data_IF_440538946614
#
_entry.id   IF_440538946614
#
_cell.length_a   1.000
_cell.length_b   1.000
_cell.length_c   1.000
_cell.angle_alpha   90.00
_cell.angle_beta   90.00
_cell.angle_gamma   90.00
#
_symmetry.space_group_name_H-M   'P 1'
#
loop_
_entity.id
_entity.type
_entity.pdbx_description
1 polymer ?
#
# COMPACT_ATOMS: atom_id res chain seq x y z
N UNK A 1 13.07 -42.39 -1.27
CA UNK A 1 12.79 -42.34 -0.99
C UNK A 1 12.58 -41.16 -0.10
N UNK A 2 12.16 -41.42 -0.94
CA UNK A 2 12.53 -40.72 -0.43
C UNK A 2 11.49 -39.48 -0.12
N UNK A 3 11.86 -39.86 -0.56
CA UNK A 3 10.99 -38.81 0.29
C UNK A 3 11.37 -38.11 0.81
N UNK A 4 11.79 -38.45 0.44
CA UNK A 4 12.51 -37.56 1.30
C UNK A 4 11.86 -35.93 0.99
N UNK A 5 13.09 -36.13 0.31
CA UNK A 5 13.10 -35.06 -0.56
C UNK A 5 11.91 -34.19 -0.36
N UNK A 6 10.50 -35.07 0.07
CA UNK A 6 9.82 -34.33 -0.31
C UNK A 6 9.47 -33.44 1.28
N UNK A 7 9.98 -33.78 2.19
CA UNK A 7 10.04 -33.01 3.40
C UNK A 7 10.02 -31.96 3.46
N UNK A 8 11.51 -31.78 2.29
CA UNK A 8 11.37 -30.66 2.42
C UNK A 8 10.89 -29.45 1.77
N UNK A 9 10.68 -30.14 1.16
CA UNK A 9 9.98 -28.48 0.18
C UNK A 9 8.95 -27.93 1.29
N UNK A 10 9.18 -29.07 2.27
CA UNK A 10 8.00 -28.17 3.15
C UNK A 10 8.64 -26.75 4.28
N UNK A 11 9.96 -27.14 4.01
CA UNK A 11 10.41 -26.27 5.46
C UNK A 11 10.45 -25.27 4.93
N UNK A 12 11.31 -24.88 3.42
CA UNK A 12 11.50 -23.37 2.53
C UNK A 12 10.59 -23.16 2.91
N UNK A 13 9.47 -23.46 3.05
CA UNK A 13 8.25 -22.44 3.25
C UNK A 13 7.97 -21.45 4.50
N UNK A 14 9.28 -22.33 5.16
CA UNK A 14 8.93 -21.76 6.74
C UNK A 14 9.40 -20.47 6.47
N UNK A 15 10.36 -19.47 6.20
CA UNK A 15 10.95 -18.29 6.17
C UNK A 15 10.09 -17.33 5.28
N UNK A 16 9.35 -18.07 4.55
CA UNK A 16 8.49 -17.38 3.45
C UNK A 16 7.22 -16.74 4.40
N UNK A 17 6.67 -17.91 5.19
CA UNK A 17 5.58 -17.99 6.02
C UNK A 17 6.09 -16.53 6.85
N UNK A 18 6.89 -16.66 7.67
CA UNK A 18 7.15 -15.67 8.66
C UNK A 18 6.70 -14.31 7.56
N UNK A 19 7.71 -13.47 6.74
CA UNK A 19 7.18 -12.51 5.62
C UNK A 19 6.35 -12.36 5.15
N UNK A 20 5.52 -13.55 4.55
CA UNK A 20 3.98 -13.34 4.31
C UNK A 20 2.98 -13.18 5.57
N UNK A 21 2.99 -13.30 6.72
CA UNK A 21 2.63 -12.56 7.50
C UNK A 21 2.44 -11.12 7.76
N UNK A 22 3.48 -10.47 7.04
CA UNK A 22 3.27 -9.55 7.25
C UNK A 22 2.83 -8.49 5.81
N UNK A 23 2.57 -9.35 4.58
CA UNK A 23 2.22 -8.53 3.35
C UNK A 23 0.91 -8.83 3.38
N UNK A 24 0.51 -7.86 2.83
CA UNK A 24 -0.91 -8.18 2.50
C UNK A 24 -1.05 -8.48 0.92
N UNK A 25 -2.04 -9.06 1.01
CA UNK A 25 -2.93 -9.44 -0.72
C UNK A 25 -3.21 -8.48 -1.83
N UNK A 26 -2.70 -8.42 -2.75
CA UNK A 26 -2.98 -7.29 -3.80
C UNK A 26 -4.58 -7.14 -3.10
N UNK A 27 -5.30 -8.22 -3.82
CA UNK A 27 -6.88 -7.53 -3.05
C UNK A 27 -7.24 -6.86 -2.39
N UNK A 28 -6.77 -7.11 -0.87
CA UNK A 28 -7.32 -6.50 0.79
C UNK A 28 -6.97 -4.96 0.19
N UNK A 29 -4.87 -5.34 -0.31
CA UNK A 29 -4.04 -3.72 -0.71
C UNK A 29 -5.19 -2.90 -1.23
N UNK A 30 -6.25 -3.79 -2.62
CA UNK A 30 -6.91 -2.38 -3.46
C UNK A 30 -8.01 -2.09 -2.91
N UNK A 31 -8.14 -2.90 -1.61
CA UNK A 31 -10.07 -2.47 -1.13
C UNK A 31 -9.80 -1.35 -0.59
N UNK A 32 -8.55 -1.17 0.09
CA UNK A 32 -7.57 0.00 0.97
C UNK A 32 -7.46 0.90 0.48
N UNK A 33 -7.28 1.11 -0.55
CA UNK A 33 -6.72 2.19 -1.33
C UNK A 33 -7.85 2.34 -2.23
N UNK A 34 -8.74 1.55 -2.45
CA UNK A 34 -9.92 2.18 -3.36
C UNK A 34 -10.73 3.32 -2.19
N UNK A 35 -11.26 2.40 -0.99
CA UNK A 35 -11.45 3.17 0.32
C UNK A 35 -10.73 4.96 0.25
N UNK A 36 -9.47 5.00 -0.20
CA UNK A 36 -8.47 5.65 0.17
C UNK A 36 -9.15 6.96 -0.80
N UNK A 37 -8.78 6.50 -2.31
CA UNK A 37 -9.18 6.99 -3.55
C UNK A 37 -10.38 7.91 -3.54
N UNK A 38 -11.47 6.93 -2.74
CA UNK A 38 -12.55 7.38 -2.94
C UNK A 38 -13.14 8.90 -2.03
N UNK A 39 -12.04 8.66 -0.60
CA UNK A 39 -12.24 9.59 0.30
C UNK A 39 -11.48 10.95 -0.02
N UNK A 40 -10.53 10.87 -0.84
CA UNK A 40 -10.17 12.20 -1.47
C UNK A 40 -11.25 12.38 -2.61
N UNK A 41 -12.30 11.76 -3.40
CA UNK A 41 -12.87 12.74 -4.28
C UNK A 41 -12.87 11.96 -5.32
N UNK A 42 -11.75 11.49 -5.46
CA UNK A 42 -10.86 10.89 -6.78
C UNK A 42 -11.41 9.44 -7.00
N UNK A 43 -10.86 9.07 -8.26
CA UNK A 43 -11.47 7.80 -8.74
C UNK A 43 -9.75 6.78 -9.50
N UNK A 44 -9.02 7.70 -9.15
CA UNK A 44 -7.81 7.32 -10.15
C UNK A 44 -6.61 7.24 -9.06
N UNK A 45 -5.70 6.22 -9.29
CA UNK A 45 -4.53 5.91 -8.22
C UNK A 45 -3.65 5.46 -9.54
N UNK A 46 -2.11 5.85 -9.16
CA UNK A 46 -1.18 5.60 -10.13
C UNK A 46 -0.42 4.62 -9.84
N UNK A 47 -0.21 3.19 -10.66
CA UNK A 47 0.33 1.85 -9.89
C UNK A 47 0.87 1.30 -10.93
N UNK A 48 1.67 1.15 -10.64
CA UNK A 48 2.86 0.02 -11.67
C UNK A 48 3.19 -1.34 -10.72
N UNK A 49 2.16 -1.76 -10.27
CA UNK A 49 3.02 -3.05 -10.05
C UNK A 49 1.63 -3.59 -10.58
N UNK A 50 1.70 -5.13 -11.52
CA UNK A 50 0.34 -5.11 -12.42
C UNK A 50 -0.55 -6.35 -11.31
N UNK A 51 -0.21 -6.79 -10.54
CA UNK A 51 -1.16 -7.86 -9.57
C UNK A 51 -2.10 -6.52 -8.91
N UNK A 52 -1.35 -5.43 -8.08
CA UNK A 52 -2.17 -4.49 -7.49
C UNK A 52 -3.04 -3.80 -8.75
N UNK A 53 -2.66 -3.60 -9.82
CA UNK A 53 -3.38 -3.10 -10.80
C UNK A 53 -4.82 -3.58 -11.44
N UNK A 54 -4.06 -4.93 -11.39
CA UNK A 54 -5.52 -6.01 -11.83
C UNK A 54 -6.47 -5.64 -10.47
N UNK A 55 -6.30 -5.76 -9.81
CA UNK A 55 -7.10 -5.85 -8.29
C UNK A 55 -7.67 -4.40 -8.46
N UNK A 56 -7.50 -3.10 -8.66
CA UNK A 56 -7.54 -1.64 -8.32
C UNK A 56 -8.84 -1.92 -9.78
N UNK A 57 -8.37 -2.09 -11.06
CA UNK A 57 -9.35 -2.31 -12.08
C UNK A 57 -10.54 -2.91 -11.23
N UNK A 58 -10.47 -4.25 -10.77
CA UNK A 58 -11.54 -5.00 -10.56
C UNK A 58 -12.45 -4.48 -9.23
N UNK A 59 -11.76 -3.88 -8.73
CA UNK A 59 -12.63 -2.47 -7.54
C UNK A 59 -13.26 -1.39 -8.20
N UNK A 60 -12.63 -0.78 -9.58
CA UNK A 60 -13.29 0.15 -9.92
C UNK A 60 -12.64 0.99 -10.09
N UNK A 61 -11.46 0.98 -9.98
CA UNK A 61 -10.80 2.35 -9.36
C UNK A 61 -9.57 2.69 -10.85
N UNK A 62 -9.47 3.27 -11.66
CA UNK A 62 -8.94 3.68 -12.72
C UNK A 62 -7.34 3.75 -11.91
N UNK A 63 -6.48 3.26 -12.89
CA UNK A 63 -5.17 3.21 -13.12
C UNK A 63 -4.61 4.34 -14.01
N UNK A 64 -3.67 5.22 -13.47
CA UNK A 64 -3.62 6.86 -14.04
C UNK A 64 -2.42 6.89 -13.72
N UNK A 65 -1.43 7.25 -14.28
CA UNK A 65 0.47 7.37 -13.87
C UNK A 65 0.12 8.72 -13.78
N UNK A 66 -1.20 9.96 -14.24
CA UNK A 66 -1.00 11.48 -13.71
C UNK A 66 -1.73 11.65 -12.84
N UNK A 67 -2.28 10.06 -11.70
CA UNK A 67 -3.16 10.94 -10.68
C UNK A 67 -2.37 11.52 -9.14
N UNK A 68 -2.80 12.45 -8.93
CA UNK A 68 -2.06 12.89 -7.37
C UNK A 68 -1.92 11.87 -6.34
N UNK A 69 -2.55 10.83 -6.41
CA UNK A 69 -2.32 9.96 -5.45
C UNK A 69 -1.38 8.56 -6.28
N UNK A 70 -0.16 8.71 -5.58
CA UNK A 70 0.74 7.26 -6.32
C UNK A 70 1.04 6.30 -5.39
N UNK A 71 0.88 4.81 -5.56
CA UNK A 71 1.29 3.93 -4.79
C UNK A 71 2.70 3.69 -5.28
N UNK A 72 3.82 3.73 -4.62
CA UNK A 72 4.79 3.25 -4.65
C UNK A 72 5.76 2.26 -4.16
N UNK A 73 6.39 2.03 -4.13
CA UNK A 73 7.56 0.40 -4.19
C UNK A 73 8.62 1.02 -3.75
N UNK A 74 9.23 1.70 -4.52
CA UNK A 74 10.76 2.19 -4.19
C UNK A 74 11.04 3.88 -3.65
N UNK A 75 12.01 3.69 -2.35
CA UNK A 75 11.97 4.89 -1.77
C UNK A 75 12.45 6.62 -2.62
N UNK A 76 13.08 5.95 -3.46
CA UNK A 76 13.24 7.16 -4.54
C UNK A 76 12.35 7.59 -5.10
N UNK A 77 11.52 6.79 -5.70
CA UNK A 77 10.36 7.18 -6.69
C UNK A 77 9.39 7.97 -5.55
N UNK A 78 9.33 7.44 -4.06
CA UNK A 78 8.54 7.88 -3.22
C UNK A 78 8.77 9.19 -2.73
N UNK A 79 9.83 9.51 -2.82
CA UNK A 79 11.14 11.01 -2.68
C UNK A 79 10.18 11.83 -4.14
N UNK A 80 10.58 11.57 -5.15
CA UNK A 80 10.03 12.31 -6.33
C UNK A 80 8.92 12.98 -5.88
N UNK A 81 7.88 11.65 -5.63
CA UNK A 81 6.47 12.01 -6.07
C UNK A 81 6.03 12.92 -4.96
N UNK A 82 6.64 12.74 -4.17
CA UNK A 82 6.44 13.74 -2.33
C UNK A 82 6.70 15.32 -2.68
N UNK A 83 8.03 15.35 -3.58
CA UNK A 83 8.75 16.87 -4.13
C UNK A 83 7.55 16.88 -4.96
N UNK A 84 7.13 16.37 -5.97
CA UNK A 84 6.03 16.88 -6.89
C UNK A 84 4.13 16.91 -6.29
N UNK A 85 4.43 17.11 -4.78
CA UNK A 85 2.98 17.26 -3.92
C UNK A 85 1.83 16.08 -4.53
N UNK A 86 2.24 15.20 -4.61
CA UNK A 86 1.50 13.70 -4.84
C UNK A 86 1.36 13.21 -3.43
N UNK A 87 0.15 12.59 -2.86
CA UNK A 87 0.27 11.85 -2.21
C UNK A 87 0.67 10.39 -2.47
N UNK A 88 1.88 10.13 -1.78
CA UNK A 88 2.44 8.79 -1.85
C UNK A 88 1.75 7.64 -0.84
N UNK A 89 1.53 6.57 -1.32
CA UNK A 89 1.06 5.39 -0.32
C UNK A 89 1.54 4.22 -0.47
N UNK A 90 2.14 3.69 0.20
CA UNK A 90 3.21 2.72 -0.01
C UNK A 90 2.88 1.16 1.47
N UNK A 91 3.01 0.23 1.05
CA UNK A 91 3.05 -1.18 2.03
C UNK A 91 4.10 -1.51 2.72
N UNK A 92 4.92 -0.62 2.63
CA UNK A 92 6.25 -1.03 3.72
C UNK A 92 7.26 -0.12 4.34
N UNK A 93 7.40 0.06 5.58
CA UNK A 93 8.03 0.37 6.58
C UNK A 93 9.00 1.28 6.06
N UNK A 94 9.80 0.94 5.11
CA UNK A 94 11.03 1.70 4.79
C UNK A 94 10.62 3.44 3.98
N UNK A 95 8.92 3.24 3.51
CA UNK A 95 8.69 4.64 2.88
C UNK A 95 7.81 5.26 3.44
N UNK A 96 8.19 4.96 5.12
CA UNK A 96 7.56 5.93 6.07
C UNK A 96 7.78 7.38 5.90
N UNK A 97 9.50 7.19 5.69
CA UNK A 97 9.76 9.18 5.68
C UNK A 97 8.61 10.05 4.19
N UNK A 98 8.02 9.42 3.57
CA UNK A 98 7.65 9.82 2.55
C UNK A 98 6.21 9.51 2.10
N UNK A 99 5.82 9.04 2.60
CA UNK A 99 4.47 8.13 2.47
C UNK A 99 3.19 8.97 3.81
N UNK A 100 2.34 9.38 2.89
CA UNK A 100 1.56 9.81 3.91
C UNK A 100 0.78 9.00 4.52
N UNK A 101 0.46 8.06 3.51
CA UNK A 101 -0.19 6.96 3.97
C UNK A 101 0.38 5.38 4.11
N UNK A 102 0.54 4.71 4.67
CA UNK A 102 1.05 3.38 4.93
C UNK A 102 0.02 2.17 4.85
N UNK A 103 -0.31 1.18 4.40
CA UNK A 103 -0.94 0.17 4.30
C UNK A 103 -0.05 -0.95 4.55
N UNK A 104 0.04 -1.57 6.17
CA UNK A 104 0.88 -2.81 6.42
C UNK A 104 0.22 -4.11 6.80
N UNK A 105 0.68 -4.82 6.93
CA UNK A 105 0.12 -6.03 7.21
C UNK A 105 0.64 -6.57 8.75
N UNK A 106 -0.40 -6.17 9.79
CA UNK A 106 0.34 -6.90 10.97
C UNK A 106 -0.48 -8.03 12.18
N UNK A 107 0.15 -8.79 12.18
CA UNK A 107 -0.99 -10.08 12.99
C UNK A 107 -1.66 -10.29 12.04
N UNK A 108 -1.23 -10.80 10.29
CA UNK A 108 -2.61 -11.23 9.52
C UNK A 108 -3.48 -9.94 9.64
N UNK A 109 -3.64 -9.25 9.50
CA UNK A 109 -4.74 -7.99 9.59
C UNK A 109 -3.71 -6.65 8.99
N UNK A 110 -4.96 -5.90 8.23
CA UNK A 110 -3.89 -4.48 7.62
C UNK A 110 -4.29 -3.57 8.52
N UNK A 111 -3.30 -2.52 8.56
CA UNK A 111 -2.91 -1.65 9.49
C UNK A 111 -2.98 -0.16 8.23
N UNK A 112 -3.25 0.89 8.84
CA UNK A 112 -3.18 1.91 8.18
C UNK A 112 -2.64 3.24 8.79
N UNK A 113 -1.46 3.40 8.58
CA UNK A 113 -1.07 4.01 9.36
C UNK A 113 -1.07 5.88 8.52
N UNK A 114 -0.88 7.07 9.10
CA UNK A 114 -1.10 8.17 8.16
C UNK A 114 -0.15 8.87 8.93
N UNK A 115 0.80 9.85 8.25
CA UNK A 115 1.72 10.00 8.25
C UNK A 115 1.24 11.99 8.18
N UNK A 116 0.68 12.53 9.20
CA UNK A 116 -0.21 14.16 8.88
C UNK A 116 0.55 14.49 8.83
N UNK A 117 1.92 14.81 8.71
CA UNK A 117 3.17 16.19 7.98
C UNK A 117 3.17 15.71 6.37
N UNK A 118 3.01 14.41 6.18
CA UNK A 118 3.42 14.10 4.55
C UNK A 118 2.20 14.17 3.84
N UNK A 119 0.87 14.03 4.33
CA UNK A 119 -0.15 13.93 4.16
C UNK A 119 -0.85 15.61 4.02
N UNK A 120 0.04 16.55 4.49
CA UNK A 120 -0.46 17.99 4.58
C UNK A 120 0.85 18.64 3.24
N UNK A 121 1.64 17.77 3.33
CA UNK A 121 1.95 18.58 2.23
C UNK A 121 1.84 17.78 0.92
N UNK A 122 1.02 16.94 0.72
CA UNK A 122 0.42 16.86 -0.62
C UNK A 122 -1.01 17.50 -1.34
N UNK A 123 -1.18 17.46 -2.03
CA UNK A 123 -2.28 18.30 -2.74
C UNK A 123 -3.71 17.57 -2.94
N UNK A 124 -4.01 16.42 -2.23
CA UNK A 124 -4.24 15.42 -2.02
C UNK A 124 -5.36 16.03 -0.31
N UNK A 125 -7.08 15.78 -0.37
CA UNK A 125 -7.35 15.84 1.11
C UNK A 125 -8.34 14.70 1.30
N UNK A 126 -8.00 13.99 2.58
CA UNK A 126 -8.52 12.79 2.83
C UNK A 126 -9.77 12.82 3.81
N UNK A 127 -10.80 12.06 3.54
CA UNK A 127 -12.07 12.30 3.93
C UNK A 127 -12.08 11.55 5.60
N UNK A 128 -13.15 11.70 6.34
CA UNK A 128 -13.07 11.58 7.89
C UNK A 128 -12.90 10.16 8.26
N UNK A 129 -13.31 9.59 7.32
CA UNK A 129 -13.56 8.21 7.31
C UNK A 129 -12.27 7.51 7.26
N UNK A 130 -11.52 7.99 6.61
CA UNK A 130 -10.11 7.10 6.60
C UNK A 130 -9.29 7.91 7.79
N UNK A 131 -9.54 9.26 7.50
CA UNK A 131 -8.54 9.74 9.20
C UNK A 131 -8.83 9.09 9.87
N UNK A 132 -10.43 8.43 10.43
CA UNK A 132 -10.70 7.81 11.39
C UNK A 132 -10.23 6.47 11.37
N UNK A 133 -10.05 5.91 10.68
CA UNK A 133 -9.39 4.17 9.94
C UNK A 133 -7.73 4.63 10.54
N UNK A 134 -7.29 5.35 10.48
CA UNK A 134 -5.96 4.72 10.46
C UNK A 134 -5.06 5.89 11.84
N UNK A 135 -4.41 5.08 12.13
CA UNK A 135 -3.33 5.55 13.22
C UNK A 135 -2.37 6.66 13.12
N UNK A 136 -2.57 7.69 13.57
CA UNK A 136 -2.05 8.83 13.20
C UNK A 136 -0.63 8.97 13.30
N UNK A 137 0.42 9.54 12.83
CA UNK A 137 2.01 9.38 13.32
C UNK A 137 2.29 10.90 12.94
N UNK A 138 3.46 11.61 13.08
CA UNK A 138 3.96 12.61 12.93
C UNK A 138 5.23 12.55 12.05
#
# INVERSE_FOLDING_TARGET
MNCKGLALSLLTVFGTVALQAEDLTPEVTAKFLRILVTSSGQNKIACGDAALKAALEAQGVTVDATSAIVWCTRPVDAKNYKAQGKLVVAGTRDMAGFAGVLITGENGRPKLTINTANLRSAKVTLGDTVMKMGEKVL
#
